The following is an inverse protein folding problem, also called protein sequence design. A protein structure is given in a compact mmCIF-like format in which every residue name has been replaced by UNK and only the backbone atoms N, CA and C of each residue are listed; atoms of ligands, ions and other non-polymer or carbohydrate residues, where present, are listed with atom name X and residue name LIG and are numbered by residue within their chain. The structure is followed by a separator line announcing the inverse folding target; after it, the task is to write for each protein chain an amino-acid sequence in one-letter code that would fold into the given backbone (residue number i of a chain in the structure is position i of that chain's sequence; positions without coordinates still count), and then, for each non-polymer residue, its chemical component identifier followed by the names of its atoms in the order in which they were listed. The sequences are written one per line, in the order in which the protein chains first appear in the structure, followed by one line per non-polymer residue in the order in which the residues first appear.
data_IF_612224265037
#
_entry.id   IF_612224265037
#
_cell.length_a   1.000
_cell.length_b   1.000
_cell.length_c   1.000
_cell.angle_alpha   90.00
_cell.angle_beta   90.00
_cell.angle_gamma   90.00
#
_symmetry.space_group_name_H-M   'P 1'
#
loop_
_entity.id
_entity.type
_entity.pdbx_description
1 polymer ?
#
# COMPACT_ATOMS: atom_id res chain seq x y z
N UNK A 1 -31.36 -5.39 25.01
CA UNK A 1 -30.68 -4.09 24.33
C UNK A 1 -29.76 -3.94 24.45
N UNK A 2 -29.35 -3.27 25.79
CA UNK A 2 -28.29 -2.28 25.87
C UNK A 2 -27.09 -3.37 25.54
N UNK A 3 -26.81 -4.55 26.20
CA UNK A 3 -25.85 -4.79 25.62
C UNK A 3 -24.91 -5.10 24.16
N UNK A 4 -26.03 -5.22 23.18
CA UNK A 4 -25.60 -5.08 21.52
C UNK A 4 -24.90 -3.95 20.88
N UNK A 5 -25.57 -2.84 21.64
CA UNK A 5 -24.53 -1.75 21.29
C UNK A 5 -23.04 -1.48 21.47
N UNK A 6 -22.39 -1.91 22.70
CA UNK A 6 -21.10 -1.84 22.43
C UNK A 6 -20.69 -2.71 22.27
N UNK A 7 -21.07 -3.96 21.58
CA UNK A 7 -20.54 -5.03 20.58
C UNK A 7 -20.60 -3.91 19.21
N UNK A 8 -21.31 -3.57 18.79
CA UNK A 8 -21.65 -2.49 17.32
C UNK A 8 -20.85 -1.50 17.73
N UNK A 9 -20.28 -1.23 18.76
CA UNK A 9 -19.82 0.34 18.90
C UNK A 9 -18.10 -0.80 18.19
N UNK A 10 -17.80 -1.63 19.09
CA UNK A 10 -16.31 -1.98 19.18
C UNK A 10 -16.12 -3.19 17.39
N UNK A 11 -17.26 -3.35 17.29
CA UNK A 11 -17.25 -3.91 15.79
C UNK A 11 -16.76 -2.71 14.65
N UNK A 12 -17.56 -1.96 15.04
CA UNK A 12 -16.99 -0.75 14.15
C UNK A 12 -15.94 0.21 13.98
N UNK A 13 -15.06 0.10 15.30
CA UNK A 13 -14.13 0.86 15.95
C UNK A 13 -12.88 -0.29 15.53
N UNK A 14 -13.22 -1.52 15.71
CA UNK A 14 -12.17 -2.62 14.73
C UNK A 14 -11.95 -2.19 13.51
N UNK A 15 -13.11 -1.97 12.90
CA UNK A 15 -13.25 -2.00 11.24
C UNK A 15 -12.85 -0.59 10.84
N UNK A 16 -13.02 0.18 11.29
CA UNK A 16 -12.19 1.89 11.29
C UNK A 16 -10.77 1.70 11.08
N UNK A 17 -10.31 1.33 12.38
CA UNK A 17 -8.85 1.56 12.71
C UNK A 17 -8.26 0.68 11.92
N UNK A 18 -8.51 -0.91 11.39
CA UNK A 18 -8.01 -1.61 10.04
C UNK A 18 -8.39 -0.87 8.48
N UNK A 19 -9.17 -0.41 8.33
CA UNK A 19 -9.59 0.04 7.03
C UNK A 19 -8.22 0.80 7.24
N UNK A 20 -7.94 1.91 8.00
CA UNK A 20 -7.18 3.45 7.65
C UNK A 20 -5.79 2.74 7.86
N UNK A 21 -5.26 1.68 8.92
CA UNK A 21 -3.66 1.14 8.88
C UNK A 21 -3.56 0.48 7.17
N UNK A 22 -4.80 -0.14 6.73
CA UNK A 22 -4.10 -0.60 5.50
C UNK A 22 -4.12 0.15 4.60
N UNK A 23 -4.93 1.08 4.68
CA UNK A 23 -5.39 2.38 3.17
C UNK A 23 -3.88 2.85 3.60
N UNK A 24 -3.54 3.70 5.21
CA UNK A 24 -1.85 4.37 5.25
C UNK A 24 -0.93 3.37 4.56
N UNK A 25 -0.57 2.01 5.07
CA UNK A 25 0.35 1.09 4.29
C UNK A 25 0.13 1.16 3.06
N UNK A 26 -0.87 0.81 2.39
CA UNK A 26 -0.82 0.55 0.78
C UNK A 26 -0.46 2.46 0.13
N UNK A 27 -0.91 3.17 0.74
CA UNK A 27 -0.31 4.86 0.14
C UNK A 27 1.08 4.96 0.37
N UNK A 28 1.53 4.81 1.77
CA UNK A 28 2.92 5.02 1.87
C UNK A 28 3.93 3.86 0.83
N UNK A 29 3.16 2.99 0.66
CA UNK A 29 4.11 1.85 -0.27
C UNK A 29 4.16 2.18 -1.95
N UNK A 30 3.01 2.92 -1.86
CA UNK A 30 3.16 3.68 -3.09
C UNK A 30 3.43 5.21 -3.22
N UNK A 31 4.01 5.54 -2.83
CA UNK A 31 4.38 6.76 -2.65
C UNK A 31 5.79 6.50 -2.29
N UNK A 32 6.53 5.27 -1.78
CA UNK A 32 8.14 5.11 -1.76
C UNK A 32 8.28 4.57 -2.85
N UNK A 33 7.21 3.21 -3.71
CA UNK A 33 7.13 3.42 -5.02
C UNK A 33 7.77 4.07 -5.99
N UNK A 34 6.92 5.35 -5.85
CA UNK A 34 6.94 6.91 -6.83
C UNK A 34 8.55 7.54 -6.91
N UNK A 35 8.75 7.58 -5.18
CA UNK A 35 10.17 7.74 -5.03
C UNK A 35 10.98 7.30 -5.70
N UNK A 36 11.08 6.09 -5.77
CA UNK A 36 12.06 4.84 -5.97
C UNK A 36 12.32 5.42 -7.56
N UNK A 37 10.71 5.59 -8.04
CA UNK A 37 10.42 5.06 -9.70
C UNK A 37 11.39 7.11 -10.09
N UNK A 38 10.98 8.05 -9.40
CA UNK A 38 11.93 9.58 -10.03
C UNK A 38 13.44 9.00 -9.27
N UNK A 39 13.95 8.74 -8.46
CA UNK A 39 15.34 8.26 -8.00
C UNK A 39 16.44 7.62 -9.40
N UNK A 40 15.05 6.22 -9.77
CA UNK A 40 16.08 5.71 -10.94
C UNK A 40 15.69 6.98 -12.27
N UNK A 41 15.04 7.81 -12.41
CA UNK A 41 14.90 8.34 -13.48
C UNK A 41 15.53 9.97 -13.26
N UNK A 42 16.02 10.12 -12.02
CA UNK A 42 17.46 11.17 -11.56
C UNK A 42 18.63 10.28 -11.52
N UNK A 43 19.05 8.96 -11.71
CA UNK A 43 20.09 8.73 -11.32
C UNK A 43 20.41 8.80 -12.40
N UNK A 44 22.17 9.19 -13.00
CA UNK A 44 22.43 9.55 -13.96
C UNK A 44 23.46 7.71 -14.45
N UNK A 45 23.57 7.57 -15.57
CA UNK A 45 24.20 6.47 -16.08
C UNK A 45 25.48 6.25 -15.31
N UNK A 46 26.20 7.03 -14.70
CA UNK A 46 27.69 6.93 -14.11
C UNK A 46 27.30 5.85 -13.25
N UNK A 47 26.30 5.38 -12.48
CA UNK A 47 26.10 4.39 -10.90
C UNK A 47 25.52 3.16 -11.42
N UNK A 48 25.35 2.34 -12.92
CA UNK A 48 24.94 0.85 -12.97
C UNK A 48 24.77 0.40 -11.79
N UNK A 49 25.30 0.28 -10.59
CA UNK A 49 25.19 -0.60 -9.63
C UNK A 49 23.98 0.14 -8.95
N UNK A 50 23.67 1.64 -8.42
CA UNK A 50 22.22 1.89 -7.75
C UNK A 50 21.39 2.04 -8.23
N UNK A 51 21.36 2.27 -9.75
CA UNK A 51 20.10 1.81 -10.51
C UNK A 51 19.95 0.75 -10.55
N UNK A 52 20.72 -0.49 -10.81
CA UNK A 52 19.83 -1.84 -10.42
C UNK A 52 19.64 -1.92 -9.21
N UNK A 53 20.05 -1.65 -7.91
CA UNK A 53 19.36 -1.33 -6.63
C UNK A 53 18.22 -0.98 -6.18
N UNK A 54 18.33 0.51 -6.95
CA UNK A 54 16.78 1.31 -6.62
C UNK A 54 15.58 0.38 -7.85
N UNK A 55 16.25 -0.06 -9.00
CA UNK A 55 14.97 -0.86 -9.80
C UNK A 55 14.65 -2.59 -9.49
N UNK A 56 15.65 -3.01 -8.40
CA UNK A 56 14.75 -3.99 -7.70
C UNK A 56 14.15 -3.49 -6.42
N UNK A 57 14.47 -2.77 -5.74
CA UNK A 57 13.70 -2.15 -4.38
C UNK A 57 12.19 -2.07 -5.02
N UNK A 58 12.11 -1.02 -6.11
CA UNK A 58 10.89 -0.40 -6.84
C UNK A 58 9.94 -1.83 -7.18
N UNK A 59 10.53 -2.75 -8.03
CA UNK A 59 9.87 -4.08 -8.19
C UNK A 59 9.53 -4.64 -7.17
N UNK A 60 10.04 -4.77 -5.70
CA UNK A 60 9.61 -5.70 -4.64
C UNK A 60 8.38 -4.78 -3.90
N UNK A 61 8.79 -3.13 -3.97
CA UNK A 61 7.60 -2.66 -3.36
C UNK A 61 6.06 -2.48 -4.04
N UNK A 62 6.46 -2.45 -5.81
CA UNK A 62 5.32 -2.53 -6.71
C UNK A 62 4.83 -3.71 -6.88
N UNK A 63 5.46 -4.65 -6.22
CA UNK A 63 4.68 -6.19 -6.25
C UNK A 63 3.98 -6.54 -4.99
N UNK A 64 4.58 -6.12 -3.68
CA UNK A 64 4.07 -5.71 -2.36
C UNK A 64 2.75 -5.32 -2.70
N UNK A 65 2.79 -3.85 -3.35
CA UNK A 65 1.58 -2.41 -3.38
C UNK A 65 0.67 -3.66 -4.11
N UNK A 66 0.42 -4.22 -5.56
CA UNK A 66 -0.15 -4.83 -6.07
C UNK A 66 -0.78 -6.12 -5.24
N UNK A 67 -0.11 -7.09 -5.32
CA UNK A 67 -0.45 -8.12 -3.81
C UNK A 67 -1.58 -7.33 -2.81
N UNK A 68 -1.02 -6.66 -2.07
CA UNK A 68 -2.17 -5.96 -1.61
C UNK A 68 -3.40 -5.39 -1.66
N UNK A 69 -3.42 -4.84 -2.99
CA UNK A 69 -4.62 -4.30 -4.18
C UNK A 69 -5.34 -5.22 -4.34
N UNK A 70 -4.84 -6.51 -4.50
CA UNK A 70 -5.44 -7.63 -5.31
C UNK A 70 -5.99 -8.62 -4.03
N UNK A 71 -5.07 -8.75 -3.22
CA UNK A 71 -5.76 -9.93 -2.33
C UNK A 71 -6.09 -9.21 -0.93
N UNK A 72 -6.92 -10.43 -0.89
CA UNK A 72 -8.06 -10.42 0.75
C UNK A 72 -6.63 -10.15 1.91
N UNK A 73 -6.86 -9.39 2.98
CA UNK A 73 -8.19 -8.64 3.09
C UNK A 73 -8.11 -7.23 2.88
N UNK A 74 -7.38 -6.70 2.65
CA UNK A 74 -6.68 -5.83 1.91
C UNK A 74 -7.69 -5.04 0.56
N UNK A 75 -7.83 -6.12 -0.27
CA UNK A 75 -8.44 -5.75 -1.08
C UNK A 75 -9.66 -5.06 -1.20
N UNK A 76 -10.31 -5.20 0.14
CA UNK A 76 -11.47 -5.14 0.51
C UNK A 76 -11.31 -3.46 0.59
N UNK A 77 -10.46 -2.69 1.35
CA UNK A 77 -10.28 -1.51 1.28
C UNK A 77 -9.63 -0.84 -0.14
N UNK A 78 -9.47 -1.58 -1.03
CA UNK A 78 -8.51 -1.57 -2.15
C UNK A 78 -9.67 -0.82 -3.06
N UNK A 79 -10.92 -1.65 -2.70
CA UNK A 79 -12.03 -1.76 -3.73
C UNK A 79 -13.03 -0.38 -3.28
N UNK A 80 -13.22 -0.19 -1.99
CA UNK A 80 -13.82 1.00 -1.09
C UNK A 80 -13.10 1.97 -1.54
N UNK A 81 -11.58 2.21 -1.77
CA UNK A 81 -11.04 3.40 -2.03
C UNK A 81 -10.46 3.20 -3.43
N UNK A 82 -10.97 2.53 -4.16
CA UNK A 82 -10.94 2.74 -6.05
C UNK A 82 -9.35 2.77 -6.06
N UNK A 83 -8.34 2.06 -5.55
CA UNK A 83 -6.84 1.88 -5.81
C UNK A 83 -6.62 0.79 -6.26
N UNK A 84 -5.58 1.12 -7.66
CA UNK A 84 -5.46 0.42 -8.40
C UNK A 84 -4.25 -0.28 -8.24
N UNK A 85 -3.77 -1.34 -9.41
CA UNK A 85 -2.25 -2.11 -9.05
C UNK A 85 -1.46 -0.74 -9.61
N UNK A 86 -0.38 -0.45 -9.66
CA UNK A 86 0.56 -0.09 -10.73
C UNK A 86 1.11 -0.68 -11.61
N UNK A 87 0.93 -0.49 -12.77
CA UNK A 87 1.49 -1.25 -14.19
C UNK A 87 3.20 -0.62 -14.34
#
# INVERSE_FOLDING_TARGET
MIGALGILVAIGGFVFLWGMLNYHTMNKIRLQAEELKAAIAEASEGDAQALKTYQQRYQIKKQRYNQMVTEMPSKLVATVLNLKPIQ
#
